data_IF_564017354647
#
_entry.id   IF_564017354647
#
_cell.length_a   1.000
_cell.length_b   1.000
_cell.length_c   1.000
_cell.angle_alpha   90.00
_cell.angle_beta   90.00
_cell.angle_gamma   90.00
#
_symmetry.space_group_name_H-M   'P 1'
#
loop_
_entity.id
_entity.type
_entity.pdbx_description
1 polymer ?
#
# COMPACT_ATOMS: atom_id res chain seq x y z
N UNK A 1 0.90 10.66 -11.50
CA UNK A 1 -0.29 9.79 -10.72
C UNK A 1 -0.66 8.49 -11.12
N UNK A 2 -1.17 8.09 -12.04
CA UNK A 2 -1.64 6.79 -12.54
C UNK A 2 -0.51 5.74 -12.82
N UNK A 3 0.13 6.02 -13.36
CA UNK A 3 1.12 4.52 -12.99
C UNK A 3 1.94 4.39 -12.17
N UNK A 4 2.00 5.31 -10.64
CA UNK A 4 2.64 5.16 -9.81
C UNK A 4 1.37 3.75 -9.04
N UNK A 5 -0.04 4.26 -8.86
CA UNK A 5 -1.25 3.85 -8.57
C UNK A 5 -1.41 2.66 -9.01
N UNK A 6 -1.46 1.98 -10.70
CA UNK A 6 -1.22 1.41 -11.00
C UNK A 6 -0.31 0.11 -10.44
N UNK A 7 0.90 0.54 -10.53
CA UNK A 7 1.91 -0.54 -10.02
C UNK A 7 1.48 -0.96 -8.67
N UNK A 8 1.49 0.18 -7.63
CA UNK A 8 1.31 -0.04 -6.77
C UNK A 8 0.01 -1.12 -5.90
N UNK A 9 -1.19 -0.75 -6.50
CA UNK A 9 -2.35 -1.93 -6.76
C UNK A 9 -2.07 -3.03 -7.23
N UNK A 10 -0.97 -2.99 -8.17
CA UNK A 10 -1.06 -4.57 -8.61
C UNK A 10 -0.28 -5.51 -7.78
N UNK A 11 0.43 -5.04 -6.36
CA UNK A 11 0.88 -5.39 -5.42
C UNK A 11 -0.64 -6.30 -4.41
N UNK A 12 -1.52 -5.34 -4.73
CA UNK A 12 -2.48 -5.72 -3.60
C UNK A 12 -2.67 -5.24 -2.15
N UNK A 13 -2.70 -5.99 -1.39
CA UNK A 13 -2.78 -5.61 0.38
C UNK A 13 -1.22 -5.04 0.43
N UNK A 14 -0.33 -6.11 0.14
CA UNK A 14 1.00 -5.66 0.50
C UNK A 14 1.47 -4.22 -0.04
N UNK A 15 0.61 -3.41 -0.83
CA UNK A 15 0.96 -2.30 -1.91
C UNK A 15 0.79 -1.20 -0.79
N UNK A 16 -0.71 -1.43 0.04
CA UNK A 16 -0.68 -0.76 0.98
C UNK A 16 0.06 -1.07 2.64
N UNK A 17 0.32 -1.62 2.45
CA UNK A 17 1.38 -2.14 3.65
C UNK A 17 2.43 -1.58 3.56
N UNK A 18 2.92 -1.41 2.29
CA UNK A 18 4.30 -0.66 1.80
C UNK A 18 4.26 0.89 2.11
N UNK A 19 2.88 1.71 1.55
CA UNK A 19 2.14 2.89 1.68
C UNK A 19 2.72 3.68 3.12
N UNK A 20 1.84 2.80 3.97
CA UNK A 20 2.09 2.99 5.74
C UNK A 20 3.18 2.96 6.06
N UNK A 21 4.08 1.40 5.46
CA UNK A 21 5.19 1.45 6.69
C UNK A 21 6.69 2.59 5.90
N UNK A 22 6.16 2.90 4.67
CA UNK A 22 6.97 4.50 4.44
C UNK A 22 6.53 5.50 4.70
N UNK A 23 5.40 5.67 4.74
CA UNK A 23 4.85 6.42 5.89
C UNK A 23 5.36 6.78 7.15
N UNK A 24 5.48 6.23 8.25
CA UNK A 24 5.64 5.66 9.17
C UNK A 24 7.12 5.91 9.58
N UNK A 25 7.67 5.54 8.47
CA UNK A 25 9.67 5.50 8.85
C UNK A 25 9.86 6.67 8.18
N UNK A 26 9.02 7.58 7.62
CA UNK A 26 10.16 8.57 7.05
C UNK A 26 10.67 8.53 5.76
N UNK A 27 11.28 9.28 4.79
CA UNK A 27 11.96 8.78 3.61
C UNK A 27 13.23 8.21 4.04
N UNK A 28 14.28 8.61 5.57
CA UNK A 28 15.08 8.25 5.58
C UNK A 28 15.27 6.72 6.10
N UNK A 29 14.32 6.33 6.86
CA UNK A 29 13.38 4.95 6.75
C UNK A 29 13.75 3.83 5.31
N UNK A 30 13.10 4.75 4.45
CA UNK A 30 13.00 3.89 2.74
C UNK A 30 14.12 3.31 2.32
N UNK A 31 15.34 3.83 2.63
CA UNK A 31 16.21 3.52 1.93
C UNK A 31 17.12 1.68 2.54
N UNK A 32 16.67 1.87 4.10
CA UNK A 32 16.94 0.93 4.56
C UNK A 32 15.78 -0.71 4.41
N UNK A 33 14.54 -0.34 4.62
CA UNK A 33 13.62 -1.00 4.09
C UNK A 33 13.61 -1.47 2.83
N UNK A 34 14.46 -0.78 1.78
CA UNK A 34 14.66 -1.03 0.64
C UNK A 34 15.38 -2.14 0.15
N UNK A 35 16.78 -1.76 0.74
CA UNK A 35 17.64 -2.54 0.97
C UNK A 35 17.60 -4.06 1.69
N UNK A 36 16.99 -3.80 2.97
CA UNK A 36 16.36 -4.86 3.79
C UNK A 36 15.58 -6.14 2.61
N UNK A 37 14.95 -5.63 2.12
CA UNK A 37 13.62 -6.40 1.24
C UNK A 37 14.17 -6.67 -0.18
N UNK A 38 15.18 -6.04 -0.64
CA UNK A 38 15.91 -6.36 -1.77
C UNK A 38 16.82 -7.59 -1.52
N UNK A 39 17.42 -7.95 -0.61
CA UNK A 39 18.12 -8.82 -0.05
C UNK A 39 17.22 -10.07 -0.18
N UNK A 40 16.31 -9.83 0.55
CA UNK A 40 15.04 -10.81 0.93
C UNK A 40 14.15 -10.65 0.23
N UNK A 41 13.80 -10.21 -0.89
CA UNK A 41 12.56 -10.03 -2.02
C UNK A 41 12.62 -11.94 -2.12
N UNK A 42 11.45 -11.80 -2.71
CA UNK A 42 10.45 -13.21 -2.98
C UNK A 42 11.16 -13.64 -4.53
N UNK A 43 11.95 -14.67 -4.70
CA UNK A 43 12.81 -14.80 -5.78
C UNK A 43 13.61 -14.00 -6.00
N UNK A 44 14.49 -13.55 -5.16
CA UNK A 44 16.16 -13.37 -5.10
C UNK A 44 16.26 -11.59 -5.80
N UNK A 45 17.27 -11.77 -6.24
CA UNK A 45 17.48 -10.71 -6.85
C UNK A 45 16.80 -10.00 -7.59
N UNK A 46 15.77 -10.60 -8.23
CA UNK A 46 14.74 -10.29 -9.46
C UNK A 46 13.89 -9.59 -8.90
N UNK A 47 13.08 -9.99 -7.32
CA UNK A 47 12.59 -9.58 -6.58
C UNK A 47 12.95 -8.01 -6.02
N UNK A 48 14.31 -8.42 -5.25
CA UNK A 48 14.53 -7.16 -4.81
C UNK A 48 14.51 -6.02 -6.03
N UNK A 49 14.99 -5.95 -7.28
CA UNK A 49 14.90 -5.03 -8.01
C UNK A 49 13.72 -4.67 -8.71
N UNK A 50 12.73 -5.60 -8.46
CA UNK A 50 11.54 -5.34 -8.87
C UNK A 50 10.65 -4.56 -7.66
N UNK A 51 10.50 -4.85 -6.52
CA UNK A 51 11.17 -3.92 -5.29
C UNK A 51 11.27 -2.68 -4.88
N UNK A 52 12.81 -2.59 -5.71
CA UNK A 52 13.30 -1.30 -5.23
C UNK A 52 12.59 -0.33 -6.48
N UNK A 53 11.75 -0.86 -7.70
CA UNK A 53 11.48 -0.06 -8.68
C UNK A 53 10.42 0.72 -7.95
N UNK A 54 9.30 -0.63 -7.17
CA UNK A 54 7.92 0.21 -6.81
C UNK A 54 8.27 1.37 -5.70
N UNK A 55 9.20 1.14 -5.11
CA UNK A 55 9.73 1.46 -3.94
C UNK A 55 10.26 3.08 -4.60
N UNK A 56 10.97 2.93 -5.57
CA UNK A 56 11.11 4.47 -5.92
C UNK A 56 10.04 5.51 -6.59
N UNK A 57 9.48 4.65 -7.31
CA UNK A 57 7.95 5.12 -7.19
C UNK A 57 7.10 5.68 -6.78
N UNK A 58 7.04 4.65 -5.77
CA UNK A 58 5.70 5.15 -4.57
C UNK A 58 6.31 6.23 -3.40
N UNK A 59 8.19 6.09 -3.65
CA UNK A 59 8.84 8.02 -3.14
C UNK A 59 8.24 9.11 -3.37
N UNK A 60 8.40 8.89 -4.91
CA UNK A 60 8.44 10.39 -6.00
C UNK A 60 6.28 10.62 -5.76
N UNK A 61 5.83 9.59 -5.73
CA UNK A 61 4.48 9.76 -5.47
C UNK A 61 4.20 10.22 -4.33
N UNK A 62 4.70 9.59 -3.17
CA UNK A 62 4.24 10.59 -1.81
C UNK A 62 4.83 11.86 -1.95
N UNK A 63 6.03 11.95 -1.91
CA UNK A 63 6.53 13.82 -2.16
C UNK A 63 5.90 14.42 -3.36
N UNK A 64 5.25 14.12 -3.94
CA UNK A 64 4.71 14.90 -4.89
C UNK A 64 3.08 15.30 -4.82
N UNK A 65 2.44 14.18 -4.40
CA UNK A 65 0.71 14.13 -4.16
C UNK A 65 1.11 14.07 -3.05
N UNK A 66 1.57 13.67 -1.72
CA UNK A 66 1.79 13.46 -0.67
C UNK A 66 0.85 12.16 -0.41
N UNK A 67 0.66 11.54 0.91
CA UNK A 67 0.40 10.34 1.80
C UNK A 67 -1.15 10.26 1.26
N UNK A 68 -2.17 11.29 1.59
CA UNK A 68 -2.97 11.08 1.95
C UNK A 68 -3.94 10.60 0.28
N UNK A 69 -3.40 11.73 -0.66
CA UNK A 69 -3.91 11.01 -2.19
C UNK A 69 -3.41 9.94 -2.49
N UNK A 70 -2.49 9.55 -2.53
CA UNK A 70 -1.62 8.12 -2.84
C UNK A 70 -2.45 6.90 -2.41
N UNK A 71 -3.00 7.14 -0.73
CA UNK A 71 -3.16 5.81 -0.50
C UNK A 71 -5.11 6.29 -1.01
N UNK A 72 -5.90 6.90 -0.58
CA UNK A 72 -6.75 6.78 -1.31
C UNK A 72 -7.08 6.42 -2.94
N UNK A 73 -6.08 6.75 -3.34
CA UNK A 73 -6.40 6.67 -5.03
C UNK A 73 -5.75 4.63 -5.07
N UNK A 74 -4.73 4.19 -4.42
CA UNK A 74 -4.48 2.90 -4.28
C UNK A 74 -5.66 2.35 -3.90
N UNK A 75 -6.71 2.42 -3.07
CA UNK A 75 -7.57 1.87 -2.76
C UNK A 75 -8.35 1.89 -3.26
N UNK A 76 -8.98 3.03 -4.14
CA UNK A 76 -10.24 3.03 -4.93
C UNK A 76 -9.46 1.86 -6.06
N UNK A 77 -8.36 2.26 -6.95
CA UNK A 77 -7.86 0.91 -7.56
C UNK A 77 -8.05 -0.13 -6.92
N UNK A 78 -7.92 -0.45 -5.64
CA UNK A 78 -8.29 -2.39 -5.40
C UNK A 78 -9.70 -2.57 -5.30
N UNK A 79 -10.46 -1.29 -5.24
CA UNK A 79 -12.27 -1.89 -5.24
C UNK A 79 -12.32 -1.64 -6.38
N UNK A 80 -11.82 -1.05 -8.01
CA UNK A 80 -12.12 -1.26 -9.37
C UNK A 80 -11.81 -2.65 -9.32
N UNK A 81 -10.76 -3.40 -9.28
CA UNK A 81 -9.98 -4.85 -9.11
C UNK A 81 -11.03 -6.08 -8.25
N UNK A 82 -12.41 -5.58 -8.16
CA UNK A 82 -13.19 -6.41 -7.29
C UNK A 82 -12.98 -6.57 -5.79
N UNK A 83 -11.73 -6.06 -5.12
CA UNK A 83 -11.63 -6.04 -3.68
C UNK A 83 -12.50 -5.18 -2.63
N UNK A 84 -12.82 -5.66 -2.02
CA UNK A 84 -14.08 -4.76 -0.91
C UNK A 84 -12.99 -4.31 0.64
N UNK A 85 -13.72 -3.57 1.32
CA UNK A 85 -12.99 -3.53 2.58
C UNK A 85 -12.96 -4.82 3.66
N UNK A 86 -13.69 -5.42 3.55
CA UNK A 86 -13.79 -6.55 4.31
C UNK A 86 -12.46 -7.60 3.82
N UNK A 87 -12.17 -7.95 2.67
CA UNK A 87 -11.46 -9.05 1.77
C UNK A 87 -10.04 -8.04 2.23
N UNK A 88 -10.01 -6.75 2.10
CA UNK A 88 -8.59 -5.87 2.63
C UNK A 88 -8.42 -6.11 4.14
N UNK A 89 -8.94 -5.71 4.93
CA UNK A 89 -9.23 -6.36 6.27
C UNK A 89 -8.73 -7.32 6.54
N UNK A 90 -9.61 -8.49 6.38
CA UNK A 90 -9.11 -10.16 6.28
C UNK A 90 -7.53 -10.19 6.01
N UNK A 91 -7.43 -10.35 4.73
CA UNK A 91 -5.64 -10.10 4.39
C UNK A 91 -4.62 -9.26 5.47
N UNK A 92 -5.19 -8.21 5.57
CA UNK A 92 -4.08 -7.44 6.33
C UNK A 92 -3.74 -8.35 7.84
N UNK A 93 -4.91 -9.10 7.94
CA UNK A 93 -4.84 -9.47 9.42
C UNK A 93 -3.57 -10.86 9.26
N UNK A 94 -3.36 -11.10 8.17
CA UNK A 94 -2.81 -12.73 7.94
C UNK A 94 -1.10 -12.49 7.49
N UNK A 95 -1.32 -11.19 7.37
CA UNK A 95 0.09 -11.02 6.62
C UNK A 95 1.28 -10.78 8.26
N UNK A 96 2.61 -11.25 8.07
CA UNK A 96 3.35 -11.24 9.27
C UNK A 96 3.97 -10.09 9.09
N UNK A 97 3.55 -8.82 9.79
CA UNK A 97 3.97 -7.26 9.94
C UNK A 97 3.05 -7.30 11.54
N UNK A 98 3.76 -5.89 11.91
CA UNK A 98 3.82 -5.19 13.35
C UNK A 98 2.02 -4.85 13.70
N UNK A 99 1.30 -5.44 14.88
CA UNK A 99 0.57 -5.20 15.21
C UNK A 99 0.13 -3.43 15.14
N UNK A 100 0.90 -2.74 15.20
CA UNK A 100 1.10 -1.26 15.19
C UNK A 100 0.86 -0.88 13.84
N UNK A 101 1.06 -1.43 12.92
CA UNK A 101 0.92 -1.41 11.50
C UNK A 101 0.02 -1.81 10.59
N UNK A 102 -0.69 -3.41 11.38
CA UNK A 102 -2.03 -3.30 11.34
C UNK A 102 -3.31 -2.51 11.27
N UNK A 103 -3.05 -2.15 12.59
CA UNK A 103 -3.70 -0.73 13.30
C UNK A 103 -3.60 0.63 12.57
N UNK A 104 -2.84 1.00 11.97
CA UNK A 104 -2.54 2.48 11.56
C UNK A 104 -2.98 1.79 9.87
N UNK A 105 -3.05 0.94 9.34
CA UNK A 105 -3.95 0.26 8.04
C UNK A 105 -5.18 0.25 8.61
N UNK A 106 -5.92 -0.16 9.24
CA UNK A 106 -7.39 -0.09 9.34
C UNK A 106 -7.80 1.09 9.87
N UNK A 107 -7.04 2.24 10.44
CA UNK A 107 -7.42 3.44 11.16
C UNK A 107 -7.74 4.17 9.80
N UNK A 108 -6.45 4.60 8.45
CA UNK A 108 -6.43 4.95 7.57
C UNK A 108 -7.47 4.07 6.82
N UNK A 109 -7.70 3.05 6.36
CA UNK A 109 -9.13 2.22 5.38
C UNK A 109 -10.53 2.69 6.29
N UNK A 110 -9.93 3.20 7.65
CA UNK A 110 -12.00 3.57 8.59
C UNK A 110 -11.86 5.09 7.90
N UNK A 111 -10.72 6.06 7.95
CA UNK A 111 -10.93 7.62 7.53
C UNK A 111 -10.96 8.19 5.99
N UNK A 112 -10.89 6.79 5.18
CA UNK A 112 -11.15 7.21 3.79
C UNK A 112 -12.92 7.49 3.88
N UNK A 113 -13.45 8.22 3.78
CA UNK A 113 -14.45 8.67 4.21
C UNK A 113 -15.62 8.44 2.84
N UNK A 114 -16.91 8.01 2.89
CA UNK A 114 -17.64 7.21 2.09
C UNK A 114 -18.12 7.72 0.79
N UNK A 115 -17.98 9.02 0.03
CA UNK A 115 -17.52 9.36 -1.36
C UNK A 115 -16.56 8.32 -2.15
N UNK A 116 -15.91 7.70 -1.81
CA UNK A 116 -15.15 6.42 -2.33
C UNK A 116 -15.71 4.77 -2.22
N UNK A 117 -16.38 4.79 -1.09
CA UNK A 117 -17.16 3.14 -0.96
C UNK A 117 -18.84 3.94 -1.15
N UNK A 118 -19.35 3.36 -2.45
CA UNK A 118 -20.48 3.39 -2.29
C UNK A 118 -21.53 2.66 -2.01
N UNK A 119 -21.97 2.84 -0.98
CA UNK A 119 -23.33 1.70 -0.16
C UNK A 119 -23.41 0.74 -0.66
N UNK A 120 -22.73 -0.71 -0.47
CA UNK A 120 -23.35 -1.88 -0.81
C UNK A 120 -24.59 -2.04 -1.00
N UNK A 121 -25.20 -1.55 -2.08
CA UNK A 121 -26.70 -1.91 -2.30
C UNK A 121 -27.35 -3.39 -1.99
N UNK A 122 -27.39 -3.54 -1.20
CA UNK A 122 -28.09 -4.87 -0.36
C UNK A 122 -28.87 -5.34 -1.52
N UNK A 123 -28.66 -5.93 -2.81
CA UNK A 123 -30.01 -6.41 -2.97
C UNK A 123 -30.44 -7.85 -2.36
#
# INVERSE_FOLDING_TARGET
>A
MEKVVSKIAALGVPGLILIIAMSATGLSGGAALTTALAAIGPFGMLGGIATLGVVVLLSQGLTEFGFNAIFTAVVKELYKKGKDKKSILRKIEKYPVSKSLKRKLREQLENISYSTFPPMQMV
#
